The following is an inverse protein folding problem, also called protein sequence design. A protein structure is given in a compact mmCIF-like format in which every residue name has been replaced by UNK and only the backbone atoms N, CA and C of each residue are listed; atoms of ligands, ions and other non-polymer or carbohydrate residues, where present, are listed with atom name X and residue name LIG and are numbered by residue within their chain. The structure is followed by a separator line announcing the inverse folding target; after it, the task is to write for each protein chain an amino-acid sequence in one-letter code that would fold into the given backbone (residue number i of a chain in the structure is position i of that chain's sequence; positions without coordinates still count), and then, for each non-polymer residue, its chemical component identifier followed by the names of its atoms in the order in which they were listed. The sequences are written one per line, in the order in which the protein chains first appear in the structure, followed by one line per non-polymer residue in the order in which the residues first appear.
data_IF_532327767230
#
_entry.id   IF_532327767230
#
_cell.length_a   1.000
_cell.length_b   1.000
_cell.length_c   1.000
_cell.angle_alpha   90.00
_cell.angle_beta   90.00
_cell.angle_gamma   90.00
#
_symmetry.space_group_name_H-M   'P 1'
#
loop_
_entity.id
_entity.type
_entity.pdbx_description
1 polymer ?
#
# COMPACT_ATOMS: atom_id res chain seq x y z
N UNK A 1 41.84 22.25 27.77
CA UNK A 1 41.58 21.91 28.98
C UNK A 1 41.12 19.98 28.54
N UNK A 2 41.65 19.04 28.29
CA UNK A 2 42.38 17.93 28.69
C UNK A 2 40.66 17.24 29.46
N UNK A 3 40.21 16.55 28.13
CA UNK A 3 39.06 15.53 28.34
C UNK A 3 39.55 13.72 28.43
N UNK A 4 40.94 13.72 28.29
CA UNK A 4 41.83 12.18 28.54
C UNK A 4 41.55 11.19 29.86
N UNK A 5 41.36 11.93 30.86
CA UNK A 5 41.42 11.24 32.20
C UNK A 5 40.38 10.70 32.54
N UNK A 6 38.98 10.84 31.93
CA UNK A 6 37.81 10.32 31.72
C UNK A 6 37.53 9.08 30.95
N UNK A 7 38.22 9.04 29.85
CA UNK A 7 38.27 7.85 29.18
C UNK A 7 39.30 6.99 29.63
N UNK A 8 40.57 7.12 30.13
CA UNK A 8 41.47 6.44 31.20
C UNK A 8 40.56 5.91 32.15
N UNK A 9 40.33 6.43 32.84
CA UNK A 9 39.13 5.67 34.27
C UNK A 9 38.48 4.78 33.44
N UNK A 10 37.53 4.76 32.55
CA UNK A 10 36.97 4.02 31.85
C UNK A 10 37.19 2.54 31.23
N UNK A 11 38.29 2.75 30.49
CA UNK A 11 39.54 2.00 30.00
C UNK A 11 40.16 1.29 31.28
N UNK A 12 40.68 1.31 32.52
CA UNK A 12 41.47 0.86 33.43
C UNK A 12 39.96 0.10 34.27
N UNK A 13 38.51 0.94 34.22
CA UNK A 13 37.78 -0.15 35.07
C UNK A 13 37.29 -1.50 34.23
N UNK A 14 37.33 -1.53 32.87
CA UNK A 14 37.37 -2.06 31.58
C UNK A 14 38.55 -3.30 31.51
N UNK A 15 39.53 -3.41 31.84
CA UNK A 15 40.80 -4.06 32.16
C UNK A 15 40.74 -4.40 33.60
N UNK A 16 40.49 -3.50 34.50
CA UNK A 16 40.20 -4.30 35.73
C UNK A 16 39.47 -5.08 35.91
N UNK A 17 38.24 -5.58 34.84
CA UNK A 17 37.41 -6.66 35.32
C UNK A 17 38.17 -8.01 34.49
N UNK A 18 39.64 -8.35 33.99
CA UNK A 18 39.81 -9.29 34.24
C UNK A 18 40.05 -10.25 35.33
N UNK A 19 38.83 -11.57 35.58
CA UNK A 19 38.84 -12.66 35.81
C UNK A 19 38.32 -12.86 37.52
N UNK A 20 37.11 -12.48 37.26
CA UNK A 20 36.36 -13.74 38.13
C UNK A 20 35.99 -14.49 37.11
N UNK A 21 36.95 -15.50 36.72
CA UNK A 21 36.54 -16.52 36.19
C UNK A 21 35.02 -18.01 36.48
N UNK A 22 33.66 -16.94 36.26
CA UNK A 22 33.07 -17.91 36.21
C UNK A 22 33.27 -18.72 35.33
N UNK A 23 33.49 -19.78 35.61
CA UNK A 23 33.86 -20.99 34.90
C UNK A 23 32.37 -21.79 34.29
N UNK A 24 32.18 -21.11 33.11
CA UNK A 24 30.80 -21.75 32.39
C UNK A 24 30.62 -23.51 32.66
N UNK A 25 29.48 -23.82 33.67
CA UNK A 25 29.18 -24.52 33.50
C UNK A 25 28.01 -25.41 32.58
N UNK A 26 28.52 -26.41 31.72
CA UNK A 26 27.79 -27.27 30.87
C UNK A 26 26.30 -27.46 31.41
N UNK A 27 25.34 -26.61 30.70
CA UNK A 27 24.20 -26.87 30.80
C UNK A 27 23.61 -28.57 30.93
N UNK A 28 23.08 -29.13 32.06
CA UNK A 28 22.64 -30.78 32.29
C UNK A 28 21.90 -31.24 31.10
N UNK A 29 21.56 -30.26 30.05
CA UNK A 29 20.59 -30.73 28.72
C UNK A 29 21.40 -31.74 27.56
N UNK A 30 21.03 -32.70 27.24
CA UNK A 30 21.82 -33.08 26.17
C UNK A 30 21.62 -32.80 25.20
N UNK A 31 20.57 -31.87 24.66
CA UNK A 31 20.67 -30.34 23.44
C UNK A 31 20.26 -29.35 23.85
N UNK A 32 20.93 -28.08 23.65
CA UNK A 32 21.15 -27.33 24.15
C UNK A 32 19.56 -26.38 23.83
N UNK A 33 18.90 -25.89 24.46
CA UNK A 33 17.59 -25.13 24.43
C UNK A 33 17.57 -23.79 23.01
N UNK A 34 18.85 -23.43 22.52
CA UNK A 34 19.17 -22.72 21.92
C UNK A 34 19.77 -23.34 20.43
N UNK A 35 19.63 -24.81 20.54
CA UNK A 35 19.99 -25.65 19.61
C UNK A 35 18.46 -26.41 19.22
N UNK A 36 17.79 -27.08 19.97
CA UNK A 36 16.61 -27.11 19.79
C UNK A 36 15.75 -26.15 19.74
N UNK A 37 14.76 -26.05 18.84
CA UNK A 37 14.26 -24.84 18.58
C UNK A 37 14.79 -23.18 18.24
N UNK A 38 16.03 -23.74 17.82
CA UNK A 38 16.65 -22.10 17.30
C UNK A 38 15.64 -21.22 16.81
N UNK A 39 15.08 -21.92 15.70
CA UNK A 39 14.28 -21.58 14.64
C UNK A 39 13.09 -20.34 15.02
N UNK A 40 12.35 -21.32 16.13
CA UNK A 40 11.01 -20.72 16.97
C UNK A 40 12.09 -19.29 17.92
N UNK A 41 13.11 -19.41 18.38
CA UNK A 41 13.71 -18.27 19.00
C UNK A 41 14.81 -17.09 18.77
N UNK A 42 15.22 -17.35 17.11
CA UNK A 42 15.84 -16.70 16.69
C UNK A 42 15.14 -15.54 15.54
N UNK A 43 13.53 -15.48 15.64
CA UNK A 43 12.53 -14.57 15.20
C UNK A 43 12.84 -14.38 13.38
N UNK A 44 14.00 -15.37 12.74
CA UNK A 44 13.78 -15.39 11.46
C UNK A 44 13.06 -15.91 10.57
N UNK A 45 12.18 -14.75 10.09
CA UNK A 45 11.12 -15.49 9.08
C UNK A 45 11.40 -16.54 8.28
N UNK A 46 10.90 -18.05 8.35
CA UNK A 46 11.36 -18.65 7.66
C UNK A 46 10.32 -18.45 5.93
N UNK A 47 11.80 -18.43 5.12
CA UNK A 47 10.96 -18.19 3.64
C UNK A 47 11.08 -19.50 3.24
N UNK A 48 9.32 -19.61 3.26
CA UNK A 48 9.05 -20.64 2.28
C UNK A 48 9.66 -20.97 0.86
N UNK A 49 10.62 -21.31 0.83
CA UNK A 49 11.19 -21.23 -0.75
C UNK A 49 10.60 -22.48 -1.45
N UNK A 50 9.15 -22.42 -2.31
CA UNK A 50 8.29 -22.67 -2.73
C UNK A 50 8.92 -22.56 -4.77
N UNK A 51 10.36 -23.96 -4.31
CA UNK A 51 10.85 -23.50 -6.30
C UNK A 51 9.37 -24.22 -7.10
N UNK A 52 8.45 -24.75 -6.73
CA UNK A 52 7.49 -25.18 -7.21
C UNK A 52 5.94 -24.91 -7.35
N UNK A 53 5.50 -24.44 -7.77
CA UNK A 53 3.95 -24.23 -7.78
C UNK A 53 2.88 -25.71 -7.59
N UNK A 54 3.52 -26.57 -8.29
CA UNK A 54 3.30 -28.02 -8.33
C UNK A 54 3.31 -28.54 -6.58
N UNK A 55 4.11 -27.90 -5.66
CA UNK A 55 4.79 -28.19 -4.42
C UNK A 55 3.60 -27.76 -3.57
N UNK A 56 3.53 -26.20 -3.89
CA UNK A 56 2.39 -25.96 -3.03
C UNK A 56 0.88 -26.44 -3.02
N UNK A 57 0.86 -26.70 -4.69
CA UNK A 57 -0.67 -27.84 -4.84
C UNK A 57 -0.96 -29.05 -3.86
N UNK A 58 0.55 -29.74 -3.74
CA UNK A 58 0.83 -30.66 -3.11
C UNK A 58 0.25 -30.68 -1.61
N UNK A 59 0.85 -29.40 -1.40
CA UNK A 59 0.78 -29.42 0.29
C UNK A 59 -1.12 -28.74 0.59
N UNK A 60 -1.62 -28.33 -0.39
CA UNK A 60 -2.96 -28.10 -0.05
C UNK A 60 -3.02 -26.46 -0.15
N UNK A 61 -1.53 -25.62 0.24
CA UNK A 61 -1.64 -24.60 0.33
C UNK A 61 -2.14 -23.84 -1.04
N UNK A 62 -3.02 -22.72 -1.05
CA UNK A 62 -3.64 -22.00 -1.90
C UNK A 62 -2.66 -21.69 -2.94
N UNK A 63 -2.94 -22.52 -4.00
CA UNK A 63 -1.46 -22.22 -5.43
C UNK A 63 -2.11 -21.09 -5.86
N UNK A 64 -2.86 -20.42 -5.41
CA UNK A 64 -3.70 -19.20 -6.25
C UNK A 64 -3.22 -17.87 -5.43
N UNK A 65 -1.98 -17.72 -5.02
CA UNK A 65 -2.26 -16.10 -4.58
C UNK A 65 -1.78 -15.18 -5.12
N UNK A 66 -1.47 -15.77 -6.84
CA UNK A 66 -1.56 -14.48 -8.21
C UNK A 66 -2.50 -13.99 -8.23
N UNK A 67 -3.54 -14.64 -7.63
CA UNK A 67 -5.57 -14.39 -8.47
C UNK A 67 -5.82 -13.47 -7.23
N UNK A 68 -5.28 -13.38 -6.39
CA UNK A 68 -5.80 -12.81 -4.83
C UNK A 68 -5.33 -11.33 -4.80
N UNK A 69 -6.66 -10.60 -4.80
CA UNK A 69 -6.47 -9.06 -4.67
C UNK A 69 -5.39 -8.62 -3.68
N UNK A 70 -5.39 -9.07 -2.02
CA UNK A 70 -4.69 -8.31 -1.50
C UNK A 70 -3.17 -9.24 -1.49
N UNK A 71 -3.38 -10.22 -1.86
CA UNK A 71 -1.37 -10.69 -2.51
C UNK A 71 -0.78 -10.01 -3.51
N UNK A 72 -1.33 -9.54 -4.35
CA UNK A 72 -1.31 -8.56 -5.30
C UNK A 72 -0.46 -7.37 -4.70
N UNK A 73 -1.44 -6.79 -3.69
CA UNK A 73 -1.33 -5.79 -3.41
C UNK A 73 -0.57 -5.35 -2.10
N UNK A 74 -0.03 -6.51 -1.50
CA UNK A 74 1.58 -6.66 -0.92
C UNK A 74 2.65 -7.11 -1.08
N UNK A 75 2.42 -7.90 -2.27
CA UNK A 75 3.74 -7.86 -2.99
C UNK A 75 4.58 -7.03 -4.08
N UNK A 76 3.76 -5.65 -4.40
CA UNK A 76 4.19 -4.69 -4.36
C UNK A 76 5.30 -3.86 -4.32
N UNK A 77 6.76 -3.61 -4.62
CA UNK A 77 7.70 -3.34 -3.75
C UNK A 77 7.14 -2.47 -2.86
N UNK A 78 8.01 -2.18 -2.02
CA UNK A 78 7.70 -1.65 -0.46
C UNK A 78 8.63 -0.24 -1.04
N UNK A 79 7.79 1.13 -0.77
CA UNK A 79 7.86 2.41 -0.69
C UNK A 79 8.11 3.60 0.36
N UNK A 80 8.89 4.81 0.53
CA UNK A 80 9.02 4.96 1.70
C UNK A 80 7.95 6.37 1.49
N UNK A 81 6.65 5.91 2.31
CA UNK A 81 5.50 7.23 2.21
C UNK A 81 6.50 8.05 3.17
N UNK A 82 6.19 9.40 2.12
CA UNK A 82 6.97 11.13 2.77
C UNK A 82 6.39 11.27 3.65
N UNK A 83 5.04 11.09 4.26
CA UNK A 83 4.41 12.06 5.39
C UNK A 83 4.73 11.30 6.70
N UNK A 84 4.10 10.19 6.65
CA UNK A 84 4.78 8.94 7.38
C UNK A 84 6.09 8.85 7.53
N UNK A 85 6.18 8.74 7.21
CA UNK A 85 8.03 7.92 6.88
C UNK A 85 7.97 6.43 7.32
N UNK A 86 7.00 5.99 6.85
CA UNK A 86 6.88 4.43 7.18
C UNK A 86 6.85 3.48 5.66
N UNK A 87 7.49 2.54 5.48
CA UNK A 87 7.79 1.71 4.25
C UNK A 87 5.92 1.13 4.44
N UNK A 88 5.69 1.30 2.92
CA UNK A 88 4.52 0.32 2.95
C UNK A 88 4.39 0.05 1.40
N UNK A 89 3.72 -1.02 0.73
CA UNK A 89 3.92 -1.43 -0.28
C UNK A 89 3.30 -0.73 -1.68
N UNK A 90 4.25 -0.22 -2.65
CA UNK A 90 3.63 0.69 -3.51
C UNK A 90 1.70 1.05 -4.08
N UNK A 91 1.39 -0.11 -4.04
CA UNK A 91 0.10 -0.20 -4.10
C UNK A 91 -0.77 0.72 -3.62
N UNK A 92 -0.41 0.28 -2.15
CA UNK A 92 -1.05 0.88 -1.21
C UNK A 92 -0.93 2.79 -0.91
N UNK A 93 -0.41 3.29 -1.51
CA UNK A 93 0.26 4.84 -1.34
C UNK A 93 -0.13 5.43 -3.06
N UNK A 94 -0.27 6.08 -3.21
CA UNK A 94 -0.26 7.26 -4.27
C UNK A 94 0.82 7.89 -4.70
N UNK A 95 1.48 8.00 -6.17
CA UNK A 95 2.09 8.57 -6.60
C UNK A 95 1.86 10.01 -6.94
N UNK A 96 3.08 11.02 -6.23
CA UNK A 96 2.68 12.10 -6.47
C UNK A 96 3.81 13.08 -7.19
N UNK A 97 3.91 13.46 -8.69
CA UNK A 97 4.81 13.56 -9.47
C UNK A 97 5.05 15.18 -9.35
N UNK A 98 6.33 15.25 -9.71
CA UNK A 98 6.79 16.63 -10.51
C UNK A 98 6.78 17.34 -11.40
N UNK A 99 5.46 18.55 -11.75
CA UNK A 99 5.02 18.61 -13.39
C UNK A 99 5.45 19.69 -13.66
N UNK A 100 6.12 20.25 -15.00
CA UNK A 100 6.22 21.45 -15.19
C UNK A 100 4.91 22.11 -15.33
N UNK A 101 4.77 23.45 -14.23
CA UNK A 101 3.05 23.75 -13.92
C UNK A 101 2.72 24.48 -15.38
N UNK A 102 1.51 24.01 -16.22
CA UNK A 102 0.75 24.64 -16.78
C UNK A 102 0.72 26.68 -16.62
N UNK A 103 1.50 27.02 -17.20
CA UNK A 103 1.30 28.50 -17.12
C UNK A 103 -0.09 29.39 -17.03
N UNK A 104 -0.86 28.26 -18.43
CA UNK A 104 -1.87 29.26 -18.65
C UNK A 104 -3.16 28.51 -17.22
N UNK A 105 -3.15 27.31 -16.69
CA UNK A 105 -4.26 26.69 -15.86
C UNK A 105 -3.58 27.32 -14.36
N UNK A 106 -2.07 27.40 -13.91
CA UNK A 106 -1.67 27.07 -12.46
C UNK A 106 -2.34 28.63 -11.73
N UNK A 107 -2.92 28.25 -10.81
CA UNK A 107 -3.21 29.63 -9.62
C UNK A 107 -2.08 30.37 -9.66
N UNK A 108 -0.30 29.95 -9.08
CA UNK A 108 0.42 30.68 -9.02
C UNK A 108 1.33 30.60 -10.53
N UNK A 109 1.48 31.59 -11.29
CA UNK A 109 1.86 31.81 -12.61
C UNK A 109 3.33 32.20 -11.94
N UNK A 110 3.71 32.28 -10.83
CA UNK A 110 5.02 32.48 -10.68
C UNK A 110 5.81 31.38 -10.33
N UNK A 111 5.14 30.18 -10.32
CA UNK A 111 6.05 28.75 -9.59
C UNK A 111 6.24 28.08 -10.98
N UNK A 112 7.26 27.63 -11.22
CA UNK A 112 7.29 26.77 -13.01
C UNK A 112 7.00 25.20 -12.68
N UNK A 113 6.50 24.68 -11.29
CA UNK A 113 6.46 23.36 -11.12
C UNK A 113 5.79 23.33 -9.95
N UNK A 114 4.93 21.70 -10.33
CA UNK A 114 3.48 21.58 -9.20
C UNK A 114 3.61 20.58 -8.92
N UNK A 115 3.22 20.04 -7.81
CA UNK A 115 3.07 18.02 -7.51
C UNK A 115 1.52 17.96 -7.52
N UNK A 116 1.75 16.91 -8.18
CA UNK A 116 0.20 16.30 -8.89
C UNK A 116 0.14 14.80 -8.17
N UNK A 117 -1.08 14.32 -7.24
CA UNK A 117 -1.17 12.84 -7.49
C UNK A 117 -1.67 12.09 -9.14
N UNK A 118 -1.62 10.92 -9.29
CA UNK A 118 -1.79 9.75 -10.58
C UNK A 118 -2.43 8.81 -10.04
N UNK A 119 -3.41 8.38 -10.82
CA UNK A 119 -4.16 7.45 -10.91
C UNK A 119 -2.82 6.32 -11.41
N UNK A 120 -2.54 6.52 -12.29
CA UNK A 120 -1.65 5.24 -12.63
C UNK A 120 -0.29 5.32 -12.53
N UNK A 121 0.34 4.11 -12.49
CA UNK A 121 1.85 4.34 -11.72
C UNK A 121 2.55 4.62 -12.74
N UNK A 122 2.44 5.37 -13.66
CA UNK A 122 3.51 6.14 -14.34
C UNK A 122 5.28 6.06 -14.31
N UNK A 123 6.20 5.88 -15.23
CA UNK A 123 7.33 5.58 -14.96
C UNK A 123 8.16 6.98 -15.25
N UNK A 124 7.78 7.49 -15.73
CA UNK A 124 8.39 9.01 -16.24
C UNK A 124 8.10 10.19 -15.27
N UNK A 125 9.46 10.93 -14.97
CA UNK A 125 9.33 12.15 -14.15
C UNK A 125 9.42 11.60 -12.54
N UNK A 126 10.00 12.84 -11.83
CA UNK A 126 10.84 12.62 -10.39
C UNK A 126 9.33 12.26 -9.77
N UNK A 127 9.24 11.38 -8.58
CA UNK A 127 8.05 10.80 -7.94
C UNK A 127 8.47 10.50 -6.71
N UNK A 128 7.68 10.79 -6.10
CA UNK A 128 7.41 10.77 -4.22
C UNK A 128 5.78 9.94 -4.47
N UNK A 129 6.29 9.15 -3.15
CA UNK A 129 4.71 8.56 -2.41
C UNK A 129 4.56 8.88 -1.33
N UNK A 130 2.90 9.12 -1.50
CA UNK A 130 2.22 9.47 -0.12
C UNK A 130 0.96 8.77 0.19
N UNK A 131 0.59 8.36 1.64
CA UNK A 131 -0.53 7.77 2.26
C UNK A 131 -1.78 7.57 0.95
N UNK A 132 -2.51 6.55 0.83
CA UNK A 132 -3.36 6.56 0.14
C UNK A 132 -4.82 6.79 1.25
N UNK A 133 -4.67 7.34 1.55
CA UNK A 133 -5.68 8.39 2.77
C UNK A 133 -5.88 9.93 2.57
N UNK A 134 -7.12 10.16 2.67
CA UNK A 134 -7.77 11.74 2.46
C UNK A 134 -7.41 12.35 3.71
N UNK A 135 -8.06 11.95 4.31
CA UNK A 135 -7.91 12.45 6.20
C UNK A 135 -6.24 12.87 6.62
N UNK A 136 -5.02 11.50 5.99
CA UNK A 136 -3.92 11.88 6.39
C UNK A 136 -2.98 12.74 5.58
N UNK A 137 -3.57 12.83 4.41
CA UNK A 137 -3.20 14.20 3.37
C UNK A 137 -3.61 15.46 3.98
N UNK A 138 -5.25 15.22 4.57
CA UNK A 138 -5.75 17.02 4.93
C UNK A 138 -5.12 17.57 6.25
N UNK A 139 -4.63 16.25 7.01
CA UNK A 139 -3.92 16.43 8.42
C UNK A 139 -2.67 16.98 8.06
N UNK A 140 -1.98 16.86 6.97
CA UNK A 140 -0.54 16.96 6.68
C UNK A 140 -0.07 18.00 5.63
N UNK A 141 -1.12 18.64 5.19
CA UNK A 141 -1.06 19.54 4.34
C UNK A 141 -0.16 20.54 4.52
N UNK A 142 0.19 21.25 5.35
CA UNK A 142 0.68 21.98 6.16
C UNK A 142 2.58 21.81 5.90
N UNK A 143 2.71 20.83 5.60
CA UNK A 143 4.17 20.74 5.06
C UNK A 143 4.90 20.10 3.49
N UNK A 144 4.69 21.13 2.84
CA UNK A 144 4.81 20.42 1.56
C UNK A 144 6.19 20.54 0.73
N UNK A 145 6.95 20.84 1.61
CA UNK A 145 8.57 20.00 1.86
C UNK A 145 8.91 18.52 2.01
N UNK A 146 7.80 18.07 2.66
CA UNK A 146 8.15 16.26 2.46
C UNK A 146 7.59 15.83 1.26
N UNK A 147 6.49 16.55 0.58
CA UNK A 147 6.17 15.61 -0.57
C UNK A 147 7.06 15.78 -1.95
N UNK A 148 8.14 16.25 -1.86
CA UNK A 148 8.58 16.74 -3.29
C UNK A 148 9.71 15.42 -2.90
N UNK A 149 9.99 15.17 -4.33
CA UNK A 149 10.61 13.70 -4.75
C UNK A 149 12.26 14.06 -4.33
N UNK A 150 13.11 12.99 -3.67
CA UNK A 150 14.43 13.17 -3.20
C UNK A 150 14.84 13.74 -4.19
N UNK A 151 14.92 12.62 -5.49
CA UNK A 151 15.77 12.93 -6.48
C UNK A 151 15.52 14.82 -7.46
N UNK A 152 14.51 15.40 -7.04
CA UNK A 152 14.49 16.58 -7.38
C UNK A 152 15.32 17.65 -6.32
N UNK A 153 15.14 17.05 -5.24
CA UNK A 153 15.90 17.90 -3.96
C UNK A 153 17.37 17.10 -3.94
N UNK A 154 18.05 16.42 -4.55
CA UNK A 154 19.30 16.42 -4.49
C UNK A 154 19.83 16.28 -5.74
N UNK A 155 18.98 16.99 -6.85
CA UNK A 155 19.66 17.08 -8.39
C UNK A 155 20.94 18.03 -8.27
N UNK A 156 22.00 17.66 -8.88
CA UNK A 156 23.41 18.29 -8.77
C UNK A 156 22.93 19.60 -10.15
N UNK A 157 22.03 19.31 -10.93
CA UNK A 157 21.64 20.30 -11.80
C UNK A 157 21.12 21.35 -11.95
N UNK A 158 19.80 21.25 -11.09
CA UNK A 158 18.97 22.37 -10.31
C UNK A 158 18.63 21.97 -8.72
N UNK A 159 18.48 22.50 -7.96
CA UNK A 159 17.73 22.68 -7.00
C UNK A 159 16.79 23.21 -7.08
N UNK A 160 15.22 22.25 -6.55
CA UNK A 160 14.38 22.77 -6.62
C UNK A 160 13.98 23.34 -5.22
N UNK A 161 13.62 24.49 -5.17
CA UNK A 161 13.20 24.86 -3.86
C UNK A 161 11.70 25.18 -3.38
N UNK A 162 11.42 25.21 -2.30
CA UNK A 162 10.16 25.48 -1.93
C UNK A 162 9.33 26.66 -2.29
N UNK A 163 10.28 27.70 -3.05
CA UNK A 163 9.57 28.26 -3.94
C UNK A 163 9.31 28.06 -5.12
N UNK A 164 9.85 27.08 -5.79
CA UNK A 164 9.81 26.78 -7.41
C UNK A 164 8.64 25.91 -7.71
N UNK A 165 7.91 25.82 -6.61
CA UNK A 165 6.41 25.07 -6.47
C UNK A 165 4.98 25.15 -6.11
N UNK A 166 4.11 24.82 -6.51
CA UNK A 166 2.92 25.26 -5.27
C UNK A 166 2.34 23.56 -5.56
N UNK A 167 2.36 23.51 -3.81
CA UNK A 167 1.54 21.89 -3.42
C UNK A 167 0.23 22.58 -2.79
N UNK A 168 -0.75 22.09 -4.13
CA UNK A 168 -2.52 21.81 -3.54
C UNK A 168 -3.07 20.95 -2.98
N UNK A 169 -3.19 20.77 -1.40
CA UNK A 169 -4.18 19.71 -0.79
C UNK A 169 -5.27 19.31 -1.41
N UNK A 170 -5.91 20.91 -1.99
CA UNK A 170 -6.88 20.74 -2.46
C UNK A 170 -7.55 19.92 -4.35
N UNK A 171 -5.78 19.90 -4.69
CA UNK A 171 -5.97 19.02 -5.80
C UNK A 171 -5.81 17.40 -5.47
N UNK A 172 -5.80 17.01 -4.30
CA UNK A 172 -5.03 15.84 -3.74
C UNK A 172 -6.53 15.43 -3.15
N UNK A 173 -7.40 16.29 -3.04
CA UNK A 173 -8.84 15.59 -2.27
C UNK A 173 -9.68 15.81 -3.47
N UNK A 174 -9.70 16.57 -3.95
CA UNK A 174 -10.87 16.97 -5.44
C UNK A 174 -10.77 16.49 -6.42
N UNK A 175 -9.67 17.11 -7.22
CA UNK A 175 -9.67 16.30 -8.68
C UNK A 175 -8.95 14.93 -8.55
N UNK A 176 -7.64 14.57 -7.78
CA UNK A 176 -8.07 12.93 -7.78
C UNK A 176 -9.36 12.31 -7.22
N UNK A 177 -9.78 12.99 -6.51
CA UNK A 177 -11.25 12.23 -6.34
C UNK A 177 -12.09 11.65 -7.63
N UNK A 178 -12.13 13.11 -8.00
CA UNK A 178 -13.18 13.46 -9.41
C UNK A 178 -12.28 12.14 -10.73
N UNK A 179 -10.93 12.44 -10.81
CA UNK A 179 -10.61 11.19 -11.58
C UNK A 179 -10.67 9.90 -11.50
N UNK A 180 -10.42 9.53 -10.44
CA UNK A 180 -10.82 8.21 -9.50
C UNK A 180 -12.16 7.83 -9.89
N UNK A 181 -13.14 8.20 -9.85
CA UNK A 181 -14.40 8.40 -9.45
C UNK A 181 -14.60 8.44 -11.40
N UNK A 182 -14.37 9.47 -12.09
CA UNK A 182 -14.30 9.26 -13.65
C UNK A 182 -13.98 7.74 -13.83
N UNK A 183 -12.74 7.72 -13.61
CA UNK A 183 -11.64 5.73 -14.12
C UNK A 183 -12.59 5.15 -13.44
N UNK A 184 -13.33 4.79 -12.73
CA UNK A 184 -14.08 3.87 -12.17
C UNK A 184 -15.50 3.71 -12.85
N UNK A 185 -16.21 5.05 -13.17
CA UNK A 185 -17.09 4.96 -13.46
C UNK A 185 -17.35 4.30 -14.94
N UNK A 186 -16.30 4.71 -16.18
CA UNK A 186 -15.72 4.03 -17.05
C UNK A 186 -15.34 3.00 -17.00
N UNK A 187 -14.30 2.14 -16.18
CA UNK A 187 -14.08 0.62 -15.94
C UNK A 187 -16.13 -0.18 -15.53
N UNK A 188 -16.21 0.37 -14.76
CA UNK A 188 -17.48 -0.38 -14.39
C UNK A 188 -18.53 -0.46 -15.74
N UNK A 189 -18.48 0.85 -16.13
CA UNK A 189 -19.96 0.62 -17.45
C UNK A 189 -19.13 -0.56 -18.99
N UNK A 190 -17.69 -0.42 -19.00
CA UNK A 190 -17.34 -1.31 -19.80
C UNK A 190 -17.07 -2.91 -19.25
N UNK A 191 -16.83 -3.61 -18.17
CA UNK A 191 -16.96 -4.50 -17.31
C UNK A 191 -18.63 -4.75 -17.25
N UNK A 192 -19.77 -3.49 -16.80
CA UNK A 192 -20.70 -4.36 -16.80
C UNK A 192 -21.52 -5.18 -18.43
N UNK A 193 -20.86 -4.36 -19.37
CA UNK A 193 -21.43 -4.65 -20.77
C UNK A 193 -21.11 -6.47 -21.07
N UNK A 194 -20.03 -6.23 -20.59
CA UNK A 194 -19.08 -7.77 -21.03
C UNK A 194 -19.46 -8.81 -19.84
N UNK A 195 -20.20 -8.52 -18.69
CA UNK A 195 -20.82 -9.38 -17.73
C UNK A 195 -21.91 -9.91 -17.93
N UNK A 196 -22.71 -8.57 -19.07
CA UNK A 196 -24.64 -9.22 -19.22
C UNK A 196 -24.19 -10.45 -20.54
N UNK A 197 -22.95 -10.64 -21.51
CA UNK A 197 -22.83 -10.78 -22.55
C UNK A 197 -22.30 -12.45 -22.50
N UNK A 198 -21.37 -12.55 -21.75
CA UNK A 198 -20.94 -14.04 -21.51
C UNK A 198 -21.68 -14.79 -20.61
N UNK A 199 -21.69 -15.97 -21.21
CA UNK A 199 -22.06 -17.14 -20.12
C UNK A 199 -20.93 -17.37 -18.91
N UNK A 200 -20.85 -17.11 -17.87
CA UNK A 200 -20.04 -17.32 -16.70
C UNK A 200 -18.77 -18.58 -16.68
N UNK A 201 -18.00 -18.78 -17.62
CA UNK A 201 -17.59 -19.93 -17.14
C UNK A 201 -16.36 -20.10 -15.79
N UNK A 202 -16.59 -19.37 -14.83
CA UNK A 202 -15.88 -19.17 -13.74
C UNK A 202 -16.76 -18.57 -12.66
N UNK A 203 -16.71 -18.87 -11.79
CA UNK A 203 -17.30 -18.04 -10.49
C UNK A 203 -16.56 -16.74 -9.39
N UNK A 204 -17.37 -16.07 -9.38
CA UNK A 204 -16.62 -14.12 -9.23
C UNK A 204 -15.89 -14.94 -7.92
N UNK A 205 -14.63 -14.41 -7.71
CA UNK A 205 -13.78 -14.33 -6.25
C UNK A 205 -13.89 -13.06 -5.75
N UNK A 206 -14.72 -11.80 -6.26
CA UNK A 206 -14.34 -10.56 -5.46
C UNK A 206 -16.41 -10.50 -5.91
N UNK A 207 -17.35 -9.73 -4.89
CA UNK A 207 -18.78 -9.50 -5.17
C UNK A 207 -18.45 -8.06 -4.93
N UNK A 208 -19.06 -7.00 -5.87
CA UNK A 208 -19.51 -5.87 -5.89
C UNK A 208 -20.47 -5.73 -5.09
N UNK A 209 -20.74 -4.70 -4.14
CA UNK A 209 -22.51 -4.49 -3.78
C UNK A 209 -22.37 -2.80 -3.14
N UNK A 210 -23.67 -2.13 -3.46
CA UNK A 210 -23.96 -1.88 -2.93
C UNK A 210 -24.60 -1.13 -1.85
N UNK A 211 -24.11 -1.35 -0.12
CA UNK A 211 -25.19 -1.35 1.16
C UNK A 211 -24.88 -0.79 2.13
N UNK A 212 -25.64 0.45 2.71
CA UNK A 212 -24.88 0.92 4.03
C UNK A 212 -24.60 -0.34 5.29
N UNK A 213 -25.17 -0.99 5.22
CA UNK A 213 -25.35 -1.88 6.47
C UNK A 213 -23.42 -2.64 6.22
N UNK A 214 -22.87 -2.53 5.60
CA UNK A 214 -21.73 -3.49 5.47
C UNK A 214 -20.39 -2.69 5.57
N UNK A 215 -19.14 -2.63 5.90
CA UNK A 215 -18.33 -2.23 6.01
C UNK A 215 -17.72 -2.29 4.08
N UNK A 216 -16.51 -0.92 4.09
CA UNK A 216 -16.14 -0.88 2.80
C UNK A 216 -15.84 -2.42 2.32
N UNK A 217 -14.72 -3.21 2.80
CA UNK A 217 -14.67 -4.18 2.47
C UNK A 217 -14.67 -5.29 3.36
N UNK A 218 -15.22 -6.43 2.95
CA UNK A 218 -15.59 -7.19 3.75
C UNK A 218 -15.14 -9.04 3.37
N UNK A 219 -15.08 -10.03 4.18
CA UNK A 219 -15.11 -11.29 3.41
C UNK A 219 -16.23 -12.49 3.80
N UNK A 220 -16.33 -12.97 3.27
CA UNK A 220 -18.13 -13.61 3.03
C UNK A 220 -17.58 -15.57 2.89
N UNK A 221 -17.44 -15.99 3.98
CA UNK A 221 -17.81 -17.66 3.72
C UNK A 221 -18.26 -18.05 2.46
N UNK A 222 -17.57 -18.72 1.17
CA UNK A 222 -18.46 -19.31 0.44
C UNK A 222 -19.71 -20.30 0.95
N UNK A 223 -20.47 -19.94 0.25
CA UNK A 223 -21.98 -21.00 0.69
C UNK A 223 -21.36 -22.86 -0.10
N UNK A 224 -20.52 -22.75 -0.64
CA UNK A 224 -20.36 -23.97 -1.34
C UNK A 224 -19.40 -24.82 -0.43
N UNK A 225 -20.22 -25.93 0.10
CA UNK A 225 -19.25 -27.00 1.15
C UNK A 225 -18.32 -27.46 0.24
N UNK A 226 -17.91 -27.80 -0.77
CA UNK A 226 -16.64 -28.41 -1.72
C UNK A 226 -15.11 -27.51 -1.56
N UNK A 227 -15.13 -25.92 -1.74
CA UNK A 227 -14.44 -25.20 -1.59
C UNK A 227 -14.26 -23.71 -0.42
N UNK A 228 -13.49 -24.08 0.30
CA UNK A 228 -13.72 -23.12 1.49
C UNK A 228 -12.89 -21.96 1.02
N UNK A 229 -13.15 -21.46 -0.34
CA UNK A 229 -12.66 -20.07 -0.83
C UNK A 229 -13.89 -19.05 0.29
N UNK A 230 -13.50 -17.58 0.69
CA UNK A 230 -13.76 -16.72 1.33
C UNK A 230 -13.77 -15.55 0.32
N UNK A 231 -15.07 -15.05 -0.26
CA UNK A 231 -15.08 -13.92 -1.36
C UNK A 231 -15.09 -12.69 -0.51
N UNK A 232 -14.26 -11.81 -1.30
CA UNK A 232 -14.13 -10.79 -1.38
C UNK A 232 -15.38 -10.08 -1.30
N UNK A 233 -15.88 -9.25 -0.52
CA UNK A 233 -17.15 -7.85 -0.58
C UNK A 233 -16.01 -6.63 -0.83
N UNK A 234 -16.52 -5.79 -2.01
CA UNK A 234 -16.30 -4.43 -1.92
C UNK A 234 -17.36 -3.80 -2.01
N UNK A 235 -17.83 -2.69 -1.34
CA UNK A 235 -19.24 -2.09 -1.23
C UNK A 235 -18.61 -0.94 -1.31
N UNK A 236 -19.26 -0.60 -2.45
CA UNK A 236 -19.19 0.87 -3.20
C UNK A 236 -20.20 1.92 -2.19
N UNK A 237 -21.23 1.53 -1.18
CA UNK A 237 -22.01 2.50 -0.56
C UNK A 237 -21.35 3.82 0.21
N UNK A 238 -19.95 3.40 0.68
CA UNK A 238 -19.47 4.95 1.24
C UNK A 238 -18.95 6.17 -0.22
N UNK A 239 -19.09 5.66 -0.82
CA UNK A 239 -18.47 6.34 -2.05
C UNK A 239 -19.39 7.34 -2.44
N UNK A 240 -20.46 7.28 -1.96
CA UNK A 240 -21.93 8.12 -2.38
C UNK A 240 -22.01 9.05 -3.74
N UNK A 241 -21.47 7.89 -5.11
CA UNK A 241 -21.50 8.47 -5.97
C UNK A 241 -23.09 8.20 -7.02
N UNK A 242 -23.84 8.96 -7.22
CA UNK A 242 -25.30 8.74 -7.54
C UNK A 242 -24.82 8.11 -8.81
N UNK A 243 -24.19 8.15 -10.37
CA UNK A 243 -23.50 7.53 -11.48
C UNK A 243 -23.36 5.80 -11.09
N UNK A 244 -22.63 5.36 -10.05
CA UNK A 244 -22.05 4.25 -9.91
C UNK A 244 -23.30 3.73 -8.80
N UNK A 245 -23.71 4.82 -8.26
CA UNK A 245 -25.56 3.71 -8.07
C UNK A 245 -25.89 3.17 -8.44
N UNK A 246 -26.21 4.00 -9.80
CA UNK A 246 -27.31 3.37 -10.66
C UNK A 246 -26.29 2.88 -11.55
N UNK A 247 -25.48 2.67 -11.82
CA UNK A 247 -24.62 1.64 -12.53
C UNK A 247 -25.09 0.24 -11.77
N UNK A 248 -24.52 0.29 -10.46
CA UNK A 248 -24.78 -0.82 -9.52
C UNK A 248 -26.12 -1.47 -9.32
N UNK A 249 -27.13 -0.54 -9.50
CA UNK A 249 -28.56 -0.83 -9.15
C UNK A 249 -29.17 -1.34 -8.11
N UNK A 250 -28.46 -1.76 -7.07
CA UNK A 250 -28.67 -2.55 -5.86
C UNK A 250 -28.78 -4.27 -5.92
N UNK A 251 -27.74 -4.31 -7.00
CA UNK A 251 -26.95 -5.90 -7.85
C UNK A 251 -26.12 -6.38 -6.70
N UNK A 252 -25.57 -7.45 -6.64
CA UNK A 252 -24.59 -8.41 -6.49
C UNK A 252 -23.76 -8.35 -7.73
N UNK A 253 -22.76 -7.69 -8.48
CA UNK A 253 -22.48 -7.98 -9.34
C UNK A 253 -20.70 -8.66 -9.16
N UNK A 254 -20.40 -9.79 -9.22
CA UNK A 254 -19.63 -10.85 -9.35
C UNK A 254 -18.56 -10.19 -10.48
N UNK A 255 -17.39 -10.23 -9.94
CA UNK A 255 -16.22 -10.42 -10.37
C UNK A 255 -15.13 -11.50 -10.37
N UNK A 256 -14.09 -11.51 -11.46
CA UNK A 256 -12.92 -12.16 -10.98
C UNK A 256 -11.77 -11.94 -11.33
N UNK A 257 -11.02 -11.54 -9.98
CA UNK A 257 -9.35 -10.64 -9.97
C UNK A 257 -9.36 -10.87 -11.49
N UNK A 258 -8.95 -12.41 -11.78
CA UNK A 258 -8.19 -12.50 -13.00
C UNK A 258 -8.40 -11.42 -14.16
N UNK A 259 -9.95 -11.66 -14.11
CA UNK A 259 -10.17 -10.80 -15.81
C UNK A 259 -10.47 -9.46 -15.39
N UNK A 260 -10.48 -9.09 -14.02
CA UNK A 260 -11.12 -7.93 -13.82
C UNK A 260 -9.64 -6.90 -12.78
N UNK A 261 -8.48 -7.32 -12.96
CA UNK A 261 -7.46 -6.87 -11.80
C UNK A 261 -7.80 -5.14 -11.99
N UNK A 262 -7.58 -4.40 -12.91
CA UNK A 262 -7.43 -3.09 -13.36
C UNK A 262 -8.64 -2.46 -12.28
N UNK A 263 -9.71 -3.08 -12.85
CA UNK A 263 -11.11 -2.54 -11.97
C UNK A 263 -11.17 -2.87 -10.43
N UNK A 264 -10.50 -3.91 -10.26
CA UNK A 264 -10.56 -4.29 -8.76
C UNK A 264 -9.60 -3.94 -7.85
N UNK A 265 -8.63 -3.45 -8.31
CA UNK A 265 -7.75 -2.71 -7.84
C UNK A 265 -8.04 -1.28 -7.72
N UNK A 266 -8.83 -0.45 -8.42
CA UNK A 266 -9.27 0.56 -8.51
C UNK A 266 -10.55 1.26 -7.53
N UNK A 267 -11.27 0.29 -7.24
CA UNK A 267 -12.13 0.09 -6.07
C UNK A 267 -11.36 -0.07 -5.02
N UNK A 268 -10.61 -0.96 -4.99
CA UNK A 268 -10.05 -1.15 -4.03
C UNK A 268 -9.03 0.63 -3.54
N UNK A 269 -8.62 0.80 -4.11
CA UNK A 269 -8.13 2.37 -3.95
C UNK A 269 -8.40 3.66 -3.25
N UNK A 270 -9.74 3.42 -4.31
CA UNK A 270 -11.09 4.65 -4.25
C UNK A 270 -11.62 4.30 -2.42
N UNK A 271 -11.90 3.00 -2.37
CA UNK A 271 -12.06 2.46 -0.62
C UNK A 271 -11.38 3.10 0.37
N UNK A 272 -10.17 2.67 0.03
CA UNK A 272 -8.89 2.98 1.28
C UNK A 272 -8.71 4.32 1.00
N UNK A 273 -8.78 4.78 -0.18
CA UNK A 273 -8.52 7.00 -0.24
C UNK A 273 -9.78 6.93 1.00
N UNK A 274 -10.78 6.72 1.01
CA UNK A 274 -12.10 7.29 1.51
C UNK A 274 -12.59 6.79 2.69
N UNK A 275 -12.08 5.57 3.17
CA UNK A 275 -11.89 4.83 3.91
C UNK A 275 -12.46 5.96 5.86
N UNK A 276 -11.32 6.71 5.94
CA UNK A 276 -10.88 7.99 7.00
C UNK A 276 -11.81 9.43 7.19
N UNK A 277 -12.38 9.59 6.04
CA UNK A 277 -13.30 10.35 5.59
C UNK A 277 -14.79 10.83 6.53
N UNK A 278 -15.25 9.18 7.29
CA UNK A 278 -16.38 8.62 7.52
C UNK A 278 -16.16 8.43 8.82
N UNK A 279 -16.55 9.78 9.14
CA UNK A 279 -16.60 9.97 10.58
C UNK A 279 -17.44 11.14 10.99
#
# INVERSE_FOLDING_TARGET
MSKPNALKGCLESLVSLEKTTRQPSKPSCGTSPLISNFEKWSGKPRKLYSRDAQYAKKLCLPSGLSSNIFAQLLTSPMRLDRITRVRAPKELLVQVKLRKADIEASVDRSKPFELRPTIRMERELPTSYVSNSSALVHKRSSSDMKWLPSSANNSNIRQINQADFVTQPEWYLQDYTKELLGSLRKALSSALIHVEQEPRKSHGDIVLVCNPRLPAISVRKSKKPSVVLATTLLNLDPVKDPEVEKLVNNREIELSFSEHQSLCLLIYRLLAFQADCTK
#
